data_IF_414817026639
#
_entry.id   IF_414817026639
#
_cell.length_a   1.000
_cell.length_b   1.000
_cell.length_c   1.000
_cell.angle_alpha   90.00
_cell.angle_beta   90.00
_cell.angle_gamma   90.00
#
_symmetry.space_group_name_H-M   'P 1'
#
loop_
_entity.id
_entity.type
_entity.pdbx_description
1 polymer ?
#
# COMPACT_ATOMS: atom_id res chain seq x y z
N UNK A 1 -13.22 -7.19 -1.65
CA UNK A 1 -12.77 -6.54 -2.58
C UNK A 1 -12.66 -4.94 -2.38
N UNK A 2 -11.44 -4.58 -2.17
CA UNK A 2 -10.40 -3.24 -1.34
C UNK A 2 -9.93 -2.71 -2.54
N UNK A 3 -10.07 -1.35 -2.41
CA UNK A 3 -8.56 -0.18 -2.96
C UNK A 3 -7.38 -1.03 -2.13
N UNK A 4 -6.14 -1.24 -3.75
CA UNK A 4 -4.96 -1.35 -3.05
C UNK A 4 -4.25 -0.19 -1.98
N UNK A 5 -4.69 0.97 -2.39
CA UNK A 5 -4.38 2.47 -1.70
C UNK A 5 -4.60 3.01 -0.38
N UNK A 6 -6.16 3.02 -1.22
CA UNK A 6 -6.96 3.67 0.54
C UNK A 6 -7.70 2.40 1.11
N UNK A 7 -7.87 1.37 0.90
CA UNK A 7 -8.60 0.34 1.45
C UNK A 7 -10.50 0.20 1.37
N UNK A 8 -10.67 1.46 0.75
CA UNK A 8 -12.05 1.69 0.95
C UNK A 8 -12.95 0.39 0.17
N UNK A 9 -13.66 -0.35 0.91
CA UNK A 9 -14.52 -1.44 -0.27
C UNK A 9 -14.97 -0.86 -1.53
N UNK A 10 -14.53 -1.90 -2.19
CA UNK A 10 -14.45 -1.48 -3.96
C UNK A 10 -15.47 -2.58 -4.45
N UNK A 11 -16.37 -2.14 -5.21
CA UNK A 11 -17.43 -2.77 -5.74
C UNK A 11 -16.95 -3.03 -7.58
N UNK A 12 -16.65 -4.21 -8.16
CA UNK A 12 -16.57 -4.20 -9.77
C UNK A 12 -18.17 -4.26 -10.24
N UNK A 13 -17.65 -3.62 -11.54
CA UNK A 13 -18.87 -3.63 -12.66
C UNK A 13 -19.01 -4.89 -13.11
N UNK A 14 -20.34 -4.95 -14.08
CA UNK A 14 -20.29 -6.40 -15.16
C UNK A 14 -19.61 -6.63 -15.58
N UNK A 15 -18.23 -5.52 -16.00
CA UNK A 15 -17.19 -6.03 -17.08
C UNK A 15 -15.42 -6.04 -16.35
N UNK A 16 -15.90 -6.95 -15.07
CA UNK A 16 -15.04 -6.65 -13.81
C UNK A 16 -14.11 -5.53 -13.85
N UNK A 17 -14.46 -4.12 -13.89
CA UNK A 17 -13.64 -3.09 -14.08
C UNK A 17 -14.01 -2.35 -12.39
N UNK A 18 -13.26 -1.63 -12.12
CA UNK A 18 -13.32 -0.62 -10.64
C UNK A 18 -14.05 0.61 -11.14
N UNK A 19 -14.71 0.91 -10.12
CA UNK A 19 -15.12 2.25 -10.24
C UNK A 19 -14.37 2.96 -9.83
N UNK A 20 -14.39 4.27 -10.31
CA UNK A 20 -13.71 5.64 -10.03
C UNK A 20 -14.41 5.94 -8.72
N UNK A 21 -13.12 5.84 -7.73
CA UNK A 21 -13.76 6.95 -6.66
C UNK A 21 -12.60 7.82 -5.98
N UNK A 22 -12.82 8.60 -5.32
CA UNK A 22 -12.36 10.30 -4.76
C UNK A 22 -12.20 9.38 -2.93
N UNK A 23 -10.83 9.97 -2.32
CA UNK A 23 -10.42 10.43 -1.23
C UNK A 23 -10.26 11.59 -0.80
N UNK A 24 -10.55 12.18 -0.24
CA UNK A 24 -10.33 13.75 0.51
C UNK A 24 -10.09 14.78 -0.69
N UNK A 25 -11.53 14.21 -1.24
CA UNK A 25 -11.56 15.38 -2.54
C UNK A 25 -10.79 14.91 -4.12
N UNK A 26 -9.56 14.43 -3.95
CA UNK A 26 -9.22 13.76 -5.21
C UNK A 26 -9.46 12.34 -5.61
N UNK A 27 -9.25 11.91 -7.10
CA UNK A 27 -9.18 10.92 -7.36
C UNK A 27 -7.99 10.01 -6.74
N UNK A 28 -8.63 8.76 -5.85
CA UNK A 28 -7.73 7.58 -5.17
C UNK A 28 -6.84 7.40 -6.83
N UNK A 29 -5.47 7.34 -6.48
CA UNK A 29 -4.52 6.55 -6.79
C UNK A 29 -4.70 5.30 -6.99
N UNK A 30 -5.77 4.48 -6.60
CA UNK A 30 -6.29 3.18 -6.93
C UNK A 30 -7.00 2.75 -7.51
N UNK A 31 -7.98 3.98 -8.02
CA UNK A 31 -8.84 4.53 -8.93
C UNK A 31 -8.64 3.20 -10.56
N UNK A 32 -9.39 2.97 -10.73
CA UNK A 32 -9.43 2.09 -11.56
C UNK A 32 -8.09 0.64 -11.62
N UNK A 33 -7.51 0.85 -11.09
CA UNK A 33 -6.77 -0.57 -10.52
C UNK A 33 -7.94 -1.32 -10.09
N UNK A 34 -7.29 -2.67 -10.43
CA UNK A 34 -7.88 -4.26 -9.74
C UNK A 34 -7.89 -3.96 -7.62
N UNK A 35 -9.04 -4.37 -7.22
CA UNK A 35 -8.58 -4.94 -5.80
C UNK A 35 -7.83 -5.81 -5.69
N UNK A 36 -7.37 -5.73 -4.31
CA UNK A 36 -6.17 -6.17 -3.91
C UNK A 36 -6.41 -7.67 -3.67
N UNK A 37 -7.51 -8.38 -3.70
CA UNK A 37 -7.90 -9.56 -3.74
C UNK A 37 -7.77 -10.26 -5.39
N UNK A 38 -7.52 -9.18 -6.17
CA UNK A 38 -7.38 -9.62 -7.59
C UNK A 38 -6.00 -10.10 -8.13
N UNK A 39 -4.98 -8.20 -7.60
CA UNK A 39 -4.03 -8.00 -8.25
C UNK A 39 -3.33 -7.20 -6.93
N UNK A 40 -2.12 -7.35 -6.50
CA UNK A 40 -1.28 -6.37 -5.71
C UNK A 40 -0.25 -5.69 -6.58
N UNK A 41 0.11 -5.91 -7.66
CA UNK A 41 1.21 -5.40 -8.48
C UNK A 41 1.40 -4.08 -8.21
N UNK A 42 0.36 -2.85 -8.72
CA UNK A 42 0.04 -1.89 -8.52
C UNK A 42 0.28 -1.19 -7.26
N UNK A 43 -0.50 -2.48 -5.76
CA UNK A 43 0.54 -1.55 -4.76
C UNK A 43 2.22 -1.53 -4.23
N UNK A 44 2.73 -2.68 -5.12
CA UNK A 44 3.80 -2.60 -4.45
C UNK A 44 4.52 -1.35 -5.94
N UNK A 45 3.85 -1.36 -7.04
CA UNK A 45 4.51 -0.63 -7.64
C UNK A 45 4.61 1.23 -7.03
N UNK A 46 3.39 1.18 -6.60
CA UNK A 46 2.69 2.45 -6.20
C UNK A 46 3.56 3.22 -4.33
N UNK A 47 3.73 1.55 -3.65
CA UNK A 47 4.50 1.80 -2.72
C UNK A 47 6.23 2.34 -3.16
N UNK A 48 6.43 1.76 -4.00
CA UNK A 48 7.91 2.30 -4.44
C UNK A 48 8.08 3.61 -5.45
N UNK A 49 6.99 3.84 -5.46
CA UNK A 49 7.11 5.18 -5.94
C UNK A 49 6.88 6.17 -4.84
N UNK A 50 5.76 5.90 -4.25
CA UNK A 50 5.96 6.89 -2.87
C UNK A 50 7.23 7.12 -2.16
N UNK A 51 7.72 6.14 -1.71
CA UNK A 51 9.23 6.24 -1.16
C UNK A 51 10.21 6.85 -1.94
N UNK A 52 10.02 6.50 -3.11
CA UNK A 52 11.61 7.23 -4.23
C UNK A 52 10.92 9.19 -3.66
N UNK A 53 10.02 9.51 -4.17
CA UNK A 53 9.42 10.36 -4.09
C UNK A 53 9.61 11.32 -2.66
N UNK A 54 9.59 10.56 -1.59
CA UNK A 54 10.13 10.69 0.24
C UNK A 54 11.32 10.89 0.08
N UNK A 55 12.53 9.80 -0.97
CA UNK A 55 13.70 10.08 -0.60
C UNK A 55 14.75 11.15 -1.87
N UNK A 56 13.40 11.32 -2.22
CA UNK A 56 13.91 12.69 -3.17
C UNK A 56 13.52 13.78 -2.56
N UNK A 57 12.29 14.18 -2.28
CA UNK A 57 12.26 15.38 -0.94
C UNK A 57 13.14 15.27 -0.15
N UNK A 58 13.43 14.69 0.49
CA UNK A 58 14.59 14.23 1.68
C UNK A 58 16.43 14.65 0.96
N UNK A 59 16.57 14.47 -0.19
CA UNK A 59 17.72 14.82 -1.06
C UNK A 59 17.51 16.60 -1.33
N UNK A 60 16.43 16.92 -1.77
CA UNK A 60 16.13 18.19 -1.61
C UNK A 60 16.67 19.23 -0.38
N UNK A 61 16.10 18.90 0.32
CA UNK A 61 16.07 19.01 1.96
C UNK A 61 17.65 19.02 2.14
N UNK A 62 18.34 17.96 2.39
CA UNK A 62 19.36 18.02 2.58
C UNK A 62 20.55 18.97 1.81
N UNK A 63 20.28 19.20 0.37
CA UNK A 63 20.86 19.92 -0.50
C UNK A 63 20.70 21.17 -0.04
N UNK A 64 19.49 21.68 0.26
CA UNK A 64 19.40 22.94 0.85
C UNK A 64 20.18 23.45 1.95
N UNK A 65 20.23 22.89 3.31
CA UNK A 65 20.98 22.79 4.40
C UNK A 65 22.36 23.01 4.32
N UNK A 66 23.08 21.97 3.24
CA UNK A 66 23.94 22.17 2.59
C UNK A 66 24.57 23.16 2.05
N UNK A 67 23.59 23.37 1.38
CA UNK A 67 23.89 24.45 0.81
C UNK A 67 23.76 26.40 1.95
N UNK A 68 23.59 25.31 2.70
CA UNK A 68 23.31 26.71 3.97
C UNK A 68 22.57 27.94 3.43
N UNK A 69 21.26 27.71 2.66
CA UNK A 69 19.98 28.37 2.38
C UNK A 69 19.49 29.12 3.13
N UNK A 70 19.42 30.62 3.06
CA UNK A 70 18.69 31.06 3.94
C UNK A 70 17.31 31.19 4.10
N UNK A 71 16.57 30.48 3.18
CA UNK A 71 15.03 30.00 2.77
C UNK A 71 15.25 28.67 2.84
N UNK A 72 14.44 27.76 4.06
CA UNK A 72 13.99 26.10 3.39
C UNK A 72 12.42 26.60 3.41
N UNK A 73 11.69 26.04 1.87
CA UNK A 73 10.49 26.57 1.72
C UNK A 73 9.73 25.81 2.78
N UNK A 74 8.33 26.01 3.53
CA UNK A 74 7.84 25.15 4.22
C UNK A 74 7.13 24.18 3.95
N UNK A 75 6.75 24.15 2.30
CA UNK A 75 5.98 23.37 1.23
C UNK A 75 6.78 22.45 1.73
N UNK A 76 7.87 22.32 1.62
CA UNK A 76 9.03 21.00 1.14
C UNK A 76 8.75 20.47 2.21
N UNK A 77 8.88 20.54 3.62
CA UNK A 77 9.01 20.10 5.25
C UNK A 77 7.17 19.63 5.11
N UNK A 78 6.45 20.01 4.74
CA UNK A 78 4.90 19.67 4.87
C UNK A 78 4.57 18.23 4.19
N UNK A 79 5.50 18.58 2.62
CA UNK A 79 5.80 17.39 1.78
C UNK A 79 6.63 16.12 2.21
N UNK A 80 7.63 16.20 2.69
CA UNK A 80 8.15 15.43 3.69
C UNK A 80 7.42 14.62 4.33
N UNK A 81 6.40 15.22 5.57
CA UNK A 81 6.18 14.64 6.60
C UNK A 81 4.42 14.00 5.58
N UNK A 82 3.71 14.76 4.65
CA UNK A 82 2.45 13.82 4.20
C UNK A 82 3.40 11.98 3.72
N UNK A 83 4.49 12.53 2.80
CA UNK A 83 5.23 11.57 1.85
C UNK A 83 5.23 10.09 2.81
N UNK A 84 6.06 10.90 4.09
CA UNK A 84 6.52 9.55 4.97
C UNK A 84 5.35 9.06 6.13
N UNK A 85 4.17 9.34 5.87
CA UNK A 85 2.97 9.03 6.40
C UNK A 85 2.15 8.24 5.47
N UNK A 86 2.09 8.70 4.37
CA UNK A 86 1.56 7.85 3.28
C UNK A 86 2.82 6.05 3.20
N UNK A 87 3.87 6.65 2.92
CA UNK A 87 4.65 5.87 2.70
C UNK A 87 4.74 4.34 3.80
N UNK A 88 4.94 4.97 5.19
CA UNK A 88 4.93 4.13 6.26
C UNK A 88 3.35 3.28 6.11
N UNK A 89 2.35 3.80 5.59
CA UNK A 89 0.70 3.56 5.45
C UNK A 89 0.75 2.17 4.73
N UNK A 90 1.39 2.60 3.36
CA UNK A 90 1.41 1.63 2.29
C UNK A 90 2.56 0.66 2.60
N UNK A 91 3.61 0.36 2.88
CA UNK A 91 4.57 -0.25 3.65
C UNK A 91 3.75 -1.08 4.64
N UNK A 92 3.34 -1.02 5.32
CA UNK A 92 2.08 -1.49 6.81
C UNK A 92 1.32 -2.69 5.91
N UNK A 93 0.52 -2.02 5.09
CA UNK A 93 -0.23 -2.68 3.79
C UNK A 93 0.30 -3.75 3.61
N UNK A 94 1.34 -3.52 2.46
CA UNK A 94 2.33 -4.68 2.03
C UNK A 94 2.56 -5.70 2.87
N UNK A 95 3.64 -5.29 3.96
CA UNK A 95 4.03 -6.13 4.89
C UNK A 95 3.15 -7.06 5.34
N UNK A 96 1.50 -6.60 5.51
CA UNK A 96 0.64 -7.30 6.23
C UNK A 96 0.11 -8.53 5.38
N UNK A 97 0.32 -8.39 4.06
CA UNK A 97 -0.10 -9.26 2.82
C UNK A 97 0.84 -10.51 2.46
N UNK A 98 2.31 -9.60 2.69
CA UNK A 98 3.59 -10.08 2.64
C UNK A 98 3.55 -11.52 3.63
N UNK A 99 3.36 -11.20 5.44
CA UNK A 99 3.33 -11.67 6.08
C UNK A 99 2.25 -12.62 6.42
N UNK A 100 1.25 -11.94 5.73
CA UNK A 100 -0.41 -13.01 6.07
C UNK A 100 0.22 -14.52 5.91
N UNK A 101 0.51 -15.35 5.00
CA UNK A 101 1.06 -16.88 5.50
C UNK A 101 1.24 -17.46 6.94
N UNK A 102 2.75 -16.68 6.93
CA UNK A 102 3.05 -16.96 8.59
C UNK A 102 2.52 -16.32 9.85
N UNK A 103 1.69 -15.30 9.17
CA UNK A 103 0.61 -15.46 10.51
C UNK A 103 -1.10 -16.32 10.40
N UNK A 104 -0.96 -16.90 9.12
CA UNK A 104 -2.21 -17.63 9.26
C UNK A 104 -1.56 -18.85 10.10
N UNK A 105 -0.42 -19.67 9.85
CA UNK A 105 -0.22 -20.28 10.13
C UNK A 105 0.06 -20.35 11.58
N UNK A 106 0.61 -19.88 12.40
CA UNK A 106 0.83 -19.33 13.42
C UNK A 106 -0.73 -19.15 14.40
N UNK A 107 -1.56 -18.54 13.94
CA UNK A 107 -2.83 -18.81 14.18
C UNK A 107 -3.95 -20.03 14.28
N UNK A 108 -3.34 -20.87 13.31
CA UNK A 108 -3.71 -22.33 12.97
C UNK A 108 -3.07 -23.14 14.08
N UNK A 109 -1.42 -22.74 14.36
CA UNK A 109 -1.00 -23.40 15.62
C UNK A 109 -1.48 -23.23 16.99
N UNK A 110 -1.42 -21.71 17.48
CA UNK A 110 -1.61 -21.48 18.47
C UNK A 110 -3.00 -21.04 18.80
N UNK A 111 -4.46 -21.38 18.45
CA UNK A 111 -5.87 -20.83 18.64
C UNK A 111 -6.66 -21.49 17.52
N UNK A 112 -6.23 -22.29 16.36
CA UNK A 112 -7.30 -23.06 15.66
C UNK A 112 -8.12 -21.67 15.12
N UNK A 113 -9.41 -22.29 14.33
CA UNK A 113 -9.98 -21.53 13.68
C UNK A 113 -11.13 -20.34 14.38
N UNK A 114 -10.94 -19.05 13.85
CA UNK A 114 -11.83 -17.72 14.31
C UNK A 114 -13.10 -17.48 12.97
N UNK A 115 -11.97 -17.15 12.14
CA UNK A 115 -12.86 -16.65 11.01
C UNK A 115 -11.66 -17.26 9.73
N UNK A 116 -13.21 -17.61 8.57
CA UNK A 116 -11.88 -18.19 7.70
C UNK A 116 -11.29 -16.66 6.77
N UNK A 117 -10.02 -17.00 6.46
CA UNK A 117 -9.31 -16.06 5.57
C UNK A 117 -10.17 -15.66 4.61
N UNK A 118 -9.95 -14.40 3.77
CA UNK A 118 -10.19 -13.96 2.86
C UNK A 118 -9.56 -14.99 1.64
N UNK A 119 -10.42 -15.57 0.65
CA UNK A 119 -10.18 -16.74 -0.66
C UNK A 119 -8.94 -16.28 -0.77
N UNK A 120 -8.79 -14.88 -1.66
CA UNK A 120 -7.60 -14.48 -2.35
C UNK A 120 -6.42 -14.78 -1.46
N UNK A 121 -6.19 -14.89 -0.45
CA UNK A 121 -5.31 -15.01 0.67
C UNK A 121 -4.70 -16.60 0.66
N UNK A 122 -6.50 -17.48 0.57
CA UNK A 122 -5.78 -18.75 0.85
C UNK A 122 -5.31 -19.13 -0.39
N UNK A 123 -5.81 -18.67 -1.62
CA UNK A 123 -5.02 -19.01 -2.89
C UNK A 123 -3.65 -18.66 -2.98
N UNK A 124 -3.48 -17.75 -2.44
CA UNK A 124 -2.03 -17.03 -3.02
C UNK A 124 -1.12 -18.00 -1.75
N UNK A 125 -1.25 -18.53 -0.93
CA UNK A 125 -0.74 -19.67 0.81
C UNK A 125 -0.65 -20.80 -0.09
N UNK A 126 -1.71 -21.87 -0.94
CA UNK A 126 -1.67 -22.31 -1.86
C UNK A 126 -0.80 -22.45 -2.90
N UNK A 127 -0.59 -21.67 -3.50
CA UNK A 127 0.73 -21.21 -4.49
C UNK A 127 2.24 -21.31 -3.82
N UNK A 128 2.20 -20.67 -2.52
CA UNK A 128 3.42 -20.45 -2.05
C UNK A 128 3.57 -22.02 -1.61
N UNK A 129 2.48 -22.90 -0.54
CA UNK A 129 2.97 -24.23 -0.57
C UNK A 129 3.37 -25.01 -1.68
N UNK A 130 3.05 -24.94 -2.72
CA UNK A 130 3.63 -25.76 -3.70
C UNK A 130 4.86 -25.41 -4.75
N UNK A 131 5.35 -24.08 -3.97
CA UNK A 131 6.23 -23.70 -4.48
C UNK A 131 7.81 -23.91 -3.81
N UNK A 132 7.10 -24.30 -2.56
CA UNK A 132 8.76 -24.44 -1.25
C UNK A 132 8.68 -26.13 -1.26
#
# INVERSE_FOLDING_TARGET
MHCQICGRKQFLRADNTVRLHHVAGDICAGSHYPPIEIDNAWLAEYTARIAAEHAAARRRLAQLVDARANFIPPGLETRIAQLALKARRLARRQRRIETWPARYEDQMRNRGWADVPPAYLLARYREQRIAA
#
